data_IF_064039203424
#
_entry.id   IF_064039203424
#
_cell.length_a   1.000
_cell.length_b   1.000
_cell.length_c   1.000
_cell.angle_alpha   90.00
_cell.angle_beta   90.00
_cell.angle_gamma   90.00
#
_symmetry.space_group_name_H-M   'P 1'
#
loop_
_entity.id
_entity.type
_entity.pdbx_description
1 polymer ?
#
# COMPACT_ATOMS: atom_id res chain seq x y z
N UNK A 1 -9.48 5.78 9.22
CA UNK A 1 -8.61 4.89 9.86
C UNK A 1 -8.36 4.98 11.48
N UNK A 2 -8.30 4.06 11.91
CA UNK A 2 -8.18 4.28 13.68
C UNK A 2 -6.85 3.45 13.62
N UNK A 3 -6.33 4.13 14.50
CA UNK A 3 -4.50 3.57 15.52
C UNK A 3 -4.72 1.94 15.00
N UNK A 4 -5.97 1.33 15.44
CA UNK A 4 -6.12 0.14 15.63
C UNK A 4 -6.03 -0.51 14.29
N UNK A 5 -6.67 -0.36 13.33
CA UNK A 5 -6.66 -0.76 12.19
C UNK A 5 -5.34 -0.47 11.38
N UNK A 6 -4.52 0.55 11.46
CA UNK A 6 -3.02 0.79 11.24
C UNK A 6 -2.06 -0.28 11.97
N UNK A 7 -2.00 -0.54 13.04
CA UNK A 7 -1.17 -1.61 13.68
C UNK A 7 -1.82 -3.10 13.20
N UNK A 8 -2.98 -3.55 12.76
CA UNK A 8 -3.37 -4.74 12.15
C UNK A 8 -3.06 -4.92 11.10
N UNK A 9 -2.68 -3.75 9.97
CA UNK A 9 -1.99 -3.26 8.64
C UNK A 9 -0.78 -3.81 8.49
N UNK A 10 0.01 -3.16 9.51
CA UNK A 10 1.21 -3.43 10.18
C UNK A 10 1.63 -4.65 9.78
N UNK A 11 0.48 -5.47 10.93
CA UNK A 11 1.60 -6.61 11.60
C UNK A 11 0.44 -7.70 10.57
N UNK A 12 -0.04 -7.75 9.87
CA UNK A 12 -1.03 -8.08 8.14
C UNK A 12 0.75 -8.36 7.80
N UNK A 13 0.85 -7.20 6.97
CA UNK A 13 2.18 -7.40 5.77
C UNK A 13 3.56 -7.84 6.80
N UNK A 14 3.73 -7.59 7.72
CA UNK A 14 4.69 -8.60 8.80
C UNK A 14 4.24 -10.08 8.26
N UNK A 15 3.25 -10.42 8.59
CA UNK A 15 2.82 -11.93 8.62
C UNK A 15 3.05 -12.33 6.92
N UNK A 16 3.04 -11.50 6.10
CA UNK A 16 3.38 -11.52 4.40
C UNK A 16 4.63 -11.84 4.06
N UNK A 17 5.66 -10.85 4.39
CA UNK A 17 6.98 -10.89 4.12
C UNK A 17 7.91 -10.30 4.83
N UNK A 18 7.42 -10.88 6.12
CA UNK A 18 8.59 -11.27 7.20
C UNK A 18 9.62 -10.22 7.01
N UNK A 19 10.80 -10.19 7.48
CA UNK A 19 11.78 -8.94 7.68
C UNK A 19 12.19 -8.38 6.42
N UNK A 20 11.56 -8.25 5.29
CA UNK A 20 11.23 -7.82 3.81
C UNK A 20 10.22 -6.70 4.14
N UNK A 21 9.73 -6.10 5.33
CA UNK A 21 8.67 -5.12 5.28
C UNK A 21 9.75 -4.27 5.63
N UNK A 22 9.55 -3.09 4.81
CA UNK A 22 10.49 -1.84 5.28
C UNK A 22 9.51 -1.15 6.90
N UNK A 23 10.90 -0.54 7.29
CA UNK A 23 10.36 -0.22 8.84
C UNK A 23 8.92 1.05 7.85
N UNK A 24 8.16 1.41 9.21
CA UNK A 24 7.47 1.93 9.22
C UNK A 24 6.40 2.21 7.71
N UNK A 25 6.57 1.55 7.03
CA UNK A 25 5.77 1.37 5.68
C UNK A 25 4.43 2.30 5.49
N UNK A 26 3.37 2.05 6.74
CA UNK A 26 2.15 2.31 7.09
C UNK A 26 2.17 4.11 6.94
N UNK A 27 2.90 4.66 7.97
CA UNK A 27 2.99 5.73 8.31
C UNK A 27 3.75 6.19 7.57
N UNK A 28 5.06 6.07 6.54
CA UNK A 28 5.77 6.76 5.81
C UNK A 28 6.04 6.30 4.25
N UNK A 29 5.24 7.38 3.67
CA UNK A 29 5.34 7.19 1.95
C UNK A 29 6.39 6.76 1.12
N UNK A 30 7.76 6.80 1.51
CA UNK A 30 9.19 6.36 0.99
C UNK A 30 9.02 5.16 1.52
N UNK A 31 8.68 4.83 2.81
CA UNK A 31 9.09 3.07 2.74
C UNK A 31 7.86 2.26 2.27
N UNK A 32 6.89 3.15 1.94
CA UNK A 32 5.52 2.17 1.53
C UNK A 32 5.92 2.19 0.25
N UNK A 33 6.58 2.67 -0.78
CA UNK A 33 6.86 2.64 -2.28
C UNK A 33 8.44 1.76 -2.19
N UNK A 34 9.19 2.06 -1.11
CA UNK A 34 10.10 0.34 -1.03
C UNK A 34 9.14 -1.07 -0.64
N UNK A 35 8.15 -0.47 -0.16
CA UNK A 35 7.41 -2.04 -0.01
C UNK A 35 6.62 -1.93 -1.55
N UNK A 36 5.94 -1.16 -2.75
CA UNK A 36 5.82 -1.65 -4.15
C UNK A 36 7.12 -1.80 -4.88
N UNK A 37 8.07 -1.40 -4.27
CA UNK A 37 9.48 -1.79 -5.46
C UNK A 37 9.60 -3.40 -5.21
N UNK A 38 9.83 -3.89 -4.24
CA UNK A 38 9.51 -5.39 -3.44
C UNK A 38 8.47 -5.89 -3.90
N UNK A 39 7.28 -5.82 -4.15
CA UNK A 39 6.28 -6.60 -4.76
C UNK A 39 6.69 -6.75 -6.23
N UNK A 40 7.13 -5.45 -6.88
CA UNK A 40 7.68 -5.27 -8.04
C UNK A 40 8.73 -6.36 -8.78
N UNK A 41 9.75 -6.59 -7.99
CA UNK A 41 10.36 -7.66 -8.27
C UNK A 41 10.00 -9.07 -7.78
N UNK A 42 8.53 -8.92 -7.42
CA UNK A 42 7.95 -10.21 -7.48
C UNK A 42 7.14 -10.72 -8.41
N UNK A 43 6.85 -9.68 -9.89
CA UNK A 43 6.59 -9.62 -11.28
C UNK A 43 5.24 -8.65 -11.20
N UNK A 44 4.71 -7.96 -9.66
CA UNK A 44 3.85 -7.27 -9.77
C UNK A 44 3.88 -5.53 -10.54
N UNK A 45 2.83 -5.40 -11.36
CA UNK A 45 3.20 -3.85 -11.62
C UNK A 45 2.20 -2.91 -10.82
N UNK A 46 3.48 -1.44 -9.95
CA UNK A 46 2.29 -0.81 -8.93
C UNK A 46 2.32 0.43 -9.94
N UNK A 47 1.19 1.07 -9.17
CA UNK A 47 0.44 2.87 -9.94
C UNK A 47 -0.21 3.33 -8.35
N UNK A 48 0.61 4.74 -8.42
CA UNK A 48 -0.71 5.45 -7.33
C UNK A 48 -1.09 6.45 -8.11
N UNK A 49 -1.72 6.70 -7.57
CA UNK A 49 -3.35 7.70 -8.26
C UNK A 49 -3.84 8.57 -7.44
N UNK A 50 -3.24 9.84 -7.56
CA UNK A 50 -4.25 11.27 -6.71
C UNK A 50 -5.53 11.22 -7.07
N UNK A 51 -6.64 10.78 -6.12
CA UNK A 51 -7.81 11.09 -6.71
C UNK A 51 -8.56 12.54 -6.46
N UNK A 52 -7.68 13.27 -5.68
CA UNK A 52 -8.49 14.76 -5.39
C UNK A 52 -7.39 15.96 -5.51
N UNK A 53 -6.83 15.83 -7.17
CA UNK A 53 -5.80 16.29 -7.81
C UNK A 53 -5.86 18.11 -7.77
N UNK A 54 -7.09 18.37 -7.20
CA UNK A 54 -7.07 20.06 -6.91
C UNK A 54 -8.05 20.56 -5.83
N UNK A 55 -8.25 19.93 -4.87
CA UNK A 55 -8.81 19.99 -3.48
C UNK A 55 -7.47 20.10 -3.04
N UNK A 56 -7.51 21.45 -1.92
CA UNK A 56 -6.29 21.93 -1.00
C UNK A 56 -6.50 21.24 0.08
N UNK A 57 -7.86 20.54 0.73
CA UNK A 57 -7.90 20.06 2.04
C UNK A 57 -8.40 18.94 1.78
N UNK A 58 -9.11 18.19 0.93
CA UNK A 58 -9.05 16.27 0.52
C UNK A 58 -8.05 15.56 0.24
N UNK A 59 -7.60 15.06 0.69
CA UNK A 59 -6.36 13.72 0.14
C UNK A 59 -7.07 12.85 0.04
N UNK A 60 -6.88 12.18 -0.97
CA UNK A 60 -7.48 10.77 -1.24
C UNK A 60 -6.81 10.18 -2.33
N UNK A 61 -6.16 9.24 -1.73
CA UNK A 61 -4.53 8.15 -2.66
C UNK A 61 -5.36 6.92 -2.94
N UNK A 62 -5.39 6.88 -4.43
CA UNK A 62 -5.88 4.76 -5.16
C UNK A 62 -4.09 4.34 -5.39
N UNK A 63 -3.78 3.08 -4.58
CA UNK A 63 -2.72 2.43 -4.56
C UNK A 63 -3.56 0.98 -5.66
N UNK A 64 -2.71 0.88 -6.63
CA UNK A 64 -2.77 -0.48 -7.55
C UNK A 64 -1.66 -1.27 -8.05
N UNK A 65 -1.97 -2.61 -7.50
CA UNK A 65 -1.07 -3.83 -7.74
C UNK A 65 -1.59 -4.67 -9.25
N UNK A 66 -0.95 -4.76 -9.94
CA UNK A 66 -1.58 -5.72 -10.96
C UNK A 66 -0.23 -6.67 -11.45
N UNK A 67 -0.99 -8.07 -11.00
CA UNK A 67 0.05 -9.05 -11.63
C UNK A 67 -0.64 -10.00 -12.27
N UNK A 68 -0.57 -10.47 -13.90
CA UNK A 68 -1.26 -10.82 -14.56
C UNK A 68 -2.55 -10.42 -15.39
N UNK A 69 -3.87 -11.35 -14.91
CA UNK A 69 -5.08 -10.82 -14.96
C UNK A 69 -5.92 -10.03 -13.34
N UNK A 70 -5.05 -9.95 -12.41
CA UNK A 70 -5.02 -9.86 -11.18
C UNK A 70 -5.05 -8.77 -10.80
N UNK A 71 -6.26 -7.76 -9.99
CA UNK A 71 -5.81 -6.01 -9.74
C UNK A 71 -6.42 -6.24 -8.58
N UNK A 72 -4.91 -5.53 -7.59
CA UNK A 72 -5.72 -5.01 -6.27
C UNK A 72 -5.50 -3.74 -5.86
N UNK A 73 -6.40 -3.50 -5.23
CA UNK A 73 -6.48 -2.02 -5.48
C UNK A 73 -6.93 -1.25 -4.08
N UNK A 74 -6.42 0.06 -3.20
CA UNK A 74 -7.34 0.18 -2.27
C UNK A 74 -7.14 1.34 -1.95
N UNK A 75 -8.37 2.51 -1.66
CA UNK A 75 -8.05 3.86 -1.21
C UNK A 75 -7.62 4.09 0.10
N UNK A 76 -7.16 5.41 0.35
CA UNK A 76 -7.31 5.69 1.90
C UNK A 76 -6.69 6.98 1.31
N UNK A 77 -7.54 8.25 2.32
CA UNK A 77 -7.13 9.63 2.83
C UNK A 77 -4.88 10.00 2.65
N UNK A 78 -4.70 8.99 3.60
CA UNK A 78 -2.95 8.75 3.68
C UNK A 78 -2.12 7.56 2.33
N UNK A 79 -1.38 8.44 1.59
CA UNK A 79 -1.00 7.23 0.51
C UNK A 79 -0.31 6.20 0.48
N UNK A 80 0.41 6.24 2.15
CA UNK A 80 1.20 5.15 2.83
C UNK A 80 0.51 4.09 2.68
N UNK A 81 -0.76 4.44 3.68
CA UNK A 81 -2.07 3.57 4.35
C UNK A 81 -2.51 2.66 2.88
N UNK A 82 -2.63 3.90 1.57
CA UNK A 82 -3.20 2.82 0.61
C UNK A 82 -2.63 1.86 -0.46
N UNK A 83 -1.64 2.18 -0.44
CA UNK A 83 -0.36 1.36 -1.17
C UNK A 83 -0.02 -0.04 -0.05
N UNK A 84 -0.16 0.25 1.62
CA UNK A 84 0.33 -0.65 2.79
C UNK A 84 -1.30 -1.93 2.21
N UNK A 85 -2.24 -1.19 1.98
CA UNK A 85 -3.80 -1.94 2.49
C UNK A 85 -3.60 -3.17 1.09
N UNK A 86 -3.30 -1.92 -0.75
CA UNK A 86 -3.00 -2.68 -1.78
C UNK A 86 -1.80 -3.85 -1.73
N UNK A 87 -0.89 -3.70 -0.85
CA UNK A 87 0.27 -4.73 -1.06
C UNK A 87 -0.51 -5.63 -0.59
N UNK A 88 -1.04 -5.61 1.31
CA UNK A 88 -1.21 -6.60 2.15
C UNK A 88 -2.79 -7.50 0.81
N UNK A 89 -3.17 -7.23 0.24
CA UNK A 89 -4.58 -7.72 -0.49
C UNK A 89 -3.77 -8.29 -1.17
N UNK A 90 -2.59 -7.71 -2.27
CA UNK A 90 -1.89 -8.51 -3.44
C UNK A 90 -1.19 -9.66 -2.74
N UNK A 91 -0.95 -9.83 -1.49
CA UNK A 91 0.36 -10.84 -1.26
C UNK A 91 -0.46 -11.95 -0.47
N UNK A 92 -1.93 -11.64 -0.41
CA UNK A 92 -2.31 -12.58 0.55
C UNK A 92 -3.76 -13.54 -0.56
N UNK A 93 -3.28 -13.63 -1.52
CA UNK A 93 -3.44 -14.69 -3.26
C UNK A 93 -2.25 -15.44 -3.22
#
# INVERSE_FOLDING_TARGET
>A
MSESAIESLEEQLKQLLGESVPDQAVYNINAAMELAGILETQGFTFQLKDMCPKSLTETHWRATFLKEDAVFSAEAPQSSVAVCMAAADALST
#
